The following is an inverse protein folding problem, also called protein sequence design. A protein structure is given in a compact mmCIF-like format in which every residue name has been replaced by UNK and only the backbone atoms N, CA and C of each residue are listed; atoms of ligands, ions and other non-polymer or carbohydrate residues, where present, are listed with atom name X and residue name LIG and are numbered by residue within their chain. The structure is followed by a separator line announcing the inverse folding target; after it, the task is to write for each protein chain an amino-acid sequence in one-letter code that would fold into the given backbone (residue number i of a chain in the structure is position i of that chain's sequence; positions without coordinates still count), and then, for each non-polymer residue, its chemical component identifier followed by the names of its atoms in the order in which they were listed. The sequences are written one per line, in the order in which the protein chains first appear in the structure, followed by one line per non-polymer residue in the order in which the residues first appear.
data_IF_609908279056
#
_entry.id   IF_609908279056
#
_cell.length_a   1.000
_cell.length_b   1.000
_cell.length_c   1.000
_cell.angle_alpha   90.00
_cell.angle_beta   90.00
_cell.angle_gamma   90.00
#
_symmetry.space_group_name_H-M   'P 1'
#
loop_
_entity.id
_entity.type
_entity.pdbx_description
1 polymer ?
#
# COMPACT_ATOMS: atom_id res chain seq x y z
N UNK A 1 13.41 22.40 8.32
CA UNK A 1 12.42 22.16 7.33
C UNK A 1 11.49 23.23 7.41
N UNK A 2 11.59 23.23 6.19
CA UNK A 2 9.88 24.68 6.14
C UNK A 2 8.70 23.37 6.05
N UNK A 3 7.70 23.40 7.13
CA UNK A 3 6.86 23.04 7.33
C UNK A 3 5.85 23.40 6.10
N UNK A 4 5.28 24.50 5.60
CA UNK A 4 4.67 25.08 5.04
C UNK A 4 4.73 24.59 3.31
N UNK A 5 5.64 24.20 2.78
CA UNK A 5 5.56 23.35 1.96
C UNK A 5 4.41 22.14 1.90
N UNK A 6 4.80 21.14 2.99
CA UNK A 6 4.10 20.05 3.17
C UNK A 6 2.54 20.56 3.47
N UNK A 7 1.93 21.42 4.47
CA UNK A 7 0.63 22.04 3.80
C UNK A 7 0.15 22.59 2.99
N UNK A 8 0.74 23.35 2.13
CA UNK A 8 0.49 23.74 0.90
C UNK A 8 0.62 22.64 0.09
N UNK A 9 1.01 21.22 -0.35
CA UNK A 9 0.88 19.97 -0.86
C UNK A 9 -0.42 19.45 -0.47
N UNK A 10 -0.49 19.42 0.81
CA UNK A 10 -1.88 18.68 1.35
C UNK A 10 -3.00 19.40 0.94
N UNK A 11 -2.60 20.73 0.98
CA UNK A 11 -3.92 21.92 0.39
C UNK A 11 -4.15 21.61 -0.92
N UNK A 12 -3.32 21.46 -1.48
CA UNK A 12 -3.60 21.58 -3.32
C UNK A 12 -4.11 20.30 -3.62
N UNK A 13 -3.65 19.04 -2.73
CA UNK A 13 -4.45 17.91 -3.15
C UNK A 13 -5.66 17.83 -2.46
N UNK A 14 -6.57 18.75 -1.86
CA UNK A 14 -7.83 18.43 -0.86
C UNK A 14 -8.66 19.48 -2.19
N UNK A 15 -7.96 20.49 -2.01
CA UNK A 15 -8.53 21.41 -3.46
C UNK A 15 -8.87 21.05 -4.88
N UNK A 16 -7.84 20.36 -5.29
CA UNK A 16 -7.56 19.94 -6.56
C UNK A 16 -8.85 18.68 -7.00
N UNK A 17 -8.33 17.70 -5.99
CA UNK A 17 -9.11 16.32 -6.29
C UNK A 17 -10.80 16.14 -5.10
N UNK A 18 -11.01 17.26 -4.60
CA UNK A 18 -11.74 17.13 -3.81
C UNK A 18 -12.24 16.56 -2.48
N UNK A 19 -10.71 16.02 -2.13
CA UNK A 19 -10.19 14.57 -1.28
C UNK A 19 -10.71 15.12 0.14
N UNK A 20 -11.65 14.26 1.46
CA UNK A 20 -12.24 14.98 2.21
C UNK A 20 -10.86 15.05 3.72
N UNK A 21 -9.82 14.07 3.63
CA UNK A 21 -9.07 14.25 4.29
C UNK A 21 -7.61 13.77 3.43
N UNK A 22 -6.48 13.77 4.27
CA UNK A 22 -5.20 13.60 4.23
C UNK A 22 -4.03 13.88 4.77
N UNK A 23 -3.13 12.64 5.03
CA UNK A 23 -2.55 12.86 6.50
C UNK A 23 -0.71 12.71 5.12
N UNK A 24 -0.12 13.06 6.07
CA UNK A 24 1.21 13.62 5.15
C UNK A 24 2.43 12.88 6.33
N UNK A 25 3.18 12.61 6.01
CA UNK A 25 4.23 12.00 7.04
C UNK A 25 5.40 11.52 6.30
N UNK A 26 6.21 12.59 6.93
CA UNK A 26 8.01 12.57 6.61
C UNK A 26 8.83 11.65 8.24
N UNK A 27 9.43 10.39 8.31
CA UNK A 27 9.82 9.66 8.88
C UNK A 27 10.53 10.56 9.91
N UNK A 28 10.45 10.43 11.52
CA UNK A 28 11.13 11.23 12.78
C UNK A 28 11.21 12.81 12.36
N UNK A 29 9.80 13.39 11.46
CA UNK A 29 10.57 14.66 11.31
C UNK A 29 9.29 15.17 10.99
N UNK A 30 7.99 14.77 10.66
CA UNK A 30 6.56 15.57 10.22
C UNK A 30 5.55 14.52 10.62
N UNK A 31 4.51 15.17 10.64
CA UNK A 31 3.32 13.98 10.50
C UNK A 31 2.01 14.88 10.85
N UNK A 32 0.53 15.13 10.29
CA UNK A 32 -0.23 15.97 10.42
C UNK A 32 -1.58 15.50 9.43
N UNK A 33 -2.38 15.10 10.12
CA UNK A 33 -3.40 15.59 9.42
C UNK A 33 -4.14 16.54 8.76
N UNK A 34 -5.30 16.87 7.47
CA UNK A 34 -5.26 17.25 7.16
C UNK A 34 -7.32 17.46 6.69
N UNK A 35 -8.08 18.33 6.69
CA UNK A 35 -9.35 17.49 6.43
C UNK A 35 -10.08 16.96 7.78
N UNK A 36 -11.02 15.98 7.22
CA UNK A 36 -11.92 15.15 7.91
C UNK A 36 -12.14 13.74 7.16
N UNK A 37 -11.98 12.84 8.24
CA UNK A 37 -12.41 11.15 7.91
C UNK A 37 -13.79 11.00 7.93
N UNK A 38 -13.93 11.44 8.34
CA UNK A 38 -15.76 11.74 8.03
C UNK A 38 -16.47 13.27 8.37
N UNK A 39 -17.14 13.23 7.14
CA UNK A 39 -17.36 15.22 6.65
C UNK A 39 -18.76 15.24 7.32
N UNK A 40 -19.31 14.41 7.46
CA UNK A 40 -20.83 14.15 8.33
C UNK A 40 -20.78 14.69 9.62
N UNK A 41 -19.82 14.03 10.35
CA UNK A 41 -19.51 14.29 11.69
C UNK A 41 -18.57 15.17 11.80
N UNK A 42 -18.22 15.80 10.96
CA UNK A 42 -16.97 16.70 10.80
C UNK A 42 -15.81 16.26 12.13
N UNK A 43 -15.70 14.93 11.94
CA UNK A 43 -14.31 14.37 12.74
C UNK A 43 -13.01 14.70 11.80
N UNK A 44 -11.77 15.08 12.22
CA UNK A 44 -11.28 15.43 11.73
C UNK A 44 -10.05 14.44 11.37
N UNK A 45 -8.90 14.56 10.06
CA UNK A 45 -8.11 13.25 10.14
C UNK A 45 -7.00 13.75 11.62
N UNK A 46 -6.64 12.41 12.12
CA UNK A 46 -5.51 12.37 13.04
C UNK A 46 -4.65 11.70 13.12
N UNK A 47 -3.35 12.00 13.46
CA UNK A 47 -1.80 10.72 13.04
C UNK A 47 -2.35 9.70 13.68
N UNK A 48 -3.68 9.27 14.37
CA UNK A 48 -3.97 7.96 14.39
C UNK A 48 -4.96 7.56 13.44
N UNK A 49 -5.60 8.13 12.46
CA UNK A 49 -6.52 8.04 11.43
C UNK A 49 -6.08 6.63 10.85
N UNK A 50 -6.67 5.97 10.46
CA UNK A 50 -6.53 4.40 10.34
C UNK A 50 -6.93 4.42 8.66
N UNK A 51 -6.15 4.79 7.48
CA UNK A 51 -6.34 4.69 6.10
C UNK A 51 -6.32 3.33 5.85
N UNK A 52 -6.84 2.58 4.58
CA UNK A 52 -6.68 1.45 3.10
C UNK A 52 -5.37 2.17 2.48
N UNK A 53 -4.45 1.67 2.38
CA UNK A 53 -2.93 1.57 2.30
C UNK A 53 -3.12 1.21 0.58
N UNK A 54 -4.28 0.20 0.42
CA UNK A 54 -4.41 -0.21 -1.35
C UNK A 54 -3.01 -1.45 -1.53
N UNK A 55 -2.67 -0.92 -2.72
CA UNK A 55 -1.47 -1.34 -3.49
C UNK A 55 -0.28 -1.66 -2.86
N UNK A 56 0.23 -0.76 -1.89
CA UNK A 56 1.45 -0.84 -1.14
C UNK A 56 1.13 -2.30 -0.34
N UNK A 57 0.12 -2.77 0.10
CA UNK A 57 0.59 -4.08 0.91
C UNK A 57 1.09 -5.10 0.17
N UNK A 58 1.62 -4.97 -0.97
CA UNK A 58 2.48 -5.79 -1.85
C UNK A 58 3.75 -5.57 -1.54
N UNK A 59 4.17 -4.67 -1.42
CA UNK A 59 5.67 -4.62 -0.35
C UNK A 59 5.54 -5.53 0.80
N UNK A 60 5.08 -5.70 1.54
CA UNK A 60 4.77 -6.40 2.97
C UNK A 60 4.74 -8.05 2.76
N UNK A 61 3.55 -8.12 1.67
CA UNK A 61 3.55 -9.30 0.94
C UNK A 61 4.92 -9.80 0.55
N UNK A 62 5.79 -9.46 -0.13
CA UNK A 62 7.17 -9.62 -0.85
C UNK A 62 7.80 -10.23 0.27
N UNK A 63 8.24 -9.21 1.11
CA UNK A 63 9.02 -9.11 2.30
C UNK A 63 8.36 -10.89 2.97
N UNK A 64 7.04 -10.68 3.35
CA UNK A 64 6.81 -11.96 3.79
C UNK A 64 7.23 -13.26 3.12
N UNK A 65 6.94 -13.51 1.86
CA UNK A 65 7.56 -14.47 0.80
C UNK A 65 9.12 -14.56 0.90
N UNK A 66 9.74 -13.29 0.76
CA UNK A 66 11.27 -13.22 0.89
C UNK A 66 11.73 -13.89 2.15
N UNK A 67 10.96 -13.83 3.41
CA UNK A 67 11.79 -14.47 4.37
C UNK A 67 11.36 -15.78 4.77
N UNK A 68 9.97 -16.17 3.78
CA UNK A 68 9.50 -18.09 3.97
C UNK A 68 10.74 -18.50 2.94
N UNK A 69 11.55 -17.73 2.25
CA UNK A 69 12.47 -18.10 1.21
C UNK A 69 13.72 -18.23 2.10
N UNK A 70 14.09 -17.77 2.61
CA UNK A 70 15.33 -17.69 3.38
C UNK A 70 14.90 -18.34 4.65
N UNK A 71 13.64 -19.12 4.90
CA UNK A 71 13.82 -20.43 6.17
C UNK A 71 13.51 -21.36 5.32
N UNK A 72 13.77 -21.29 4.28
CA UNK A 72 13.26 -22.85 3.50
C UNK A 72 12.15 -23.16 3.09
N UNK A 73 11.11 -22.29 2.88
CA UNK A 73 10.01 -23.18 2.70
C UNK A 73 9.37 -22.75 1.41
N UNK A 74 10.09 -21.93 0.60
CA UNK A 74 9.86 -22.02 -0.61
C UNK A 74 11.07 -21.62 -1.34
N UNK A 75 10.91 -21.71 -2.95
CA UNK A 75 11.74 -20.71 -3.95
C UNK A 75 11.20 -20.22 -4.58
N UNK A 76 11.63 -18.38 -4.73
CA UNK A 76 10.39 -17.49 -5.46
C UNK A 76 10.83 -18.32 -7.16
N UNK A 77 11.66 -18.94 -7.63
CA UNK A 77 11.05 -19.72 -8.91
C UNK A 77 10.75 -20.77 -8.68
N UNK A 78 10.00 -21.31 -7.78
CA UNK A 78 9.08 -22.55 -7.93
C UNK A 78 7.64 -21.93 -8.50
N UNK A 79 7.52 -23.12 -9.21
CA UNK A 79 6.16 -22.68 -9.97
C UNK A 79 4.84 -22.50 -8.87
N UNK A 80 3.89 -21.80 -9.45
CA UNK A 80 2.97 -21.39 -8.02
C UNK A 80 1.91 -22.87 -8.18
N UNK A 81 2.28 -24.10 -9.07
CA UNK A 81 1.19 -25.36 -8.90
C UNK A 81 2.35 -26.11 -7.79
N UNK A 82 3.28 -25.87 -7.46
CA UNK A 82 4.28 -26.59 -6.46
C UNK A 82 3.40 -26.46 -5.10
N UNK A 83 3.06 -24.97 -5.13
CA UNK A 83 2.60 -24.57 -3.47
C UNK A 83 1.10 -24.82 -3.34
N UNK A 84 0.27 -24.59 -4.67
CA UNK A 84 -1.00 -24.29 -4.77
C UNK A 84 -1.28 -25.67 -5.90
N UNK A 85 -1.72 -26.76 -5.64
CA UNK A 85 -2.11 -27.84 -6.58
C UNK A 85 -3.53 -27.79 -7.21
N UNK A 86 -4.00 -27.31 -6.95
CA UNK A 86 -5.61 -27.26 -7.00
C UNK A 86 -5.54 -25.97 -8.16
N UNK A 87 -4.42 -24.84 -8.15
CA UNK A 87 -4.37 -24.07 -9.30
C UNK A 87 -4.29 -24.20 -10.52
N UNK A 88 -5.17 -24.44 -11.34
CA UNK A 88 -5.36 -24.43 -12.93
C UNK A 88 -5.70 -23.51 -13.68
N UNK A 89 -4.83 -23.12 -14.97
CA UNK A 89 -5.17 -22.25 -15.59
C UNK A 89 -5.77 -22.48 -16.78
N UNK A 90 -6.99 -21.66 -17.45
CA UNK A 90 -7.48 -22.65 -19.03
C UNK A 90 -6.06 -21.96 -19.83
N UNK A 91 -6.23 -23.06 -20.65
CA UNK A 91 -4.96 -23.18 -21.65
C UNK A 91 -4.08 -23.59 -21.69
N UNK A 92 -3.06 -24.18 -20.85
CA UNK A 92 -1.82 -24.53 -20.40
C UNK A 92 -1.07 -25.15 -21.21
N UNK A 93 -1.20 -25.38 -22.39
CA UNK A 93 -0.51 -25.64 -23.88
C UNK A 93 0.19 -23.95 -24.31
N UNK A 94 0.84 -23.20 -23.54
CA UNK A 94 1.26 -22.27 -23.50
C UNK A 94 2.81 -22.26 -22.92
N UNK A 95 4.08 -22.39 -23.48
CA UNK A 95 4.99 -22.08 -23.40
C UNK A 95 5.81 -22.18 -21.70
N UNK A 96 7.06 -22.95 -21.83
CA UNK A 96 7.82 -22.92 -20.64
C UNK A 96 8.31 -21.86 -19.89
N UNK A 97 7.82 -20.47 -20.92
CA UNK A 97 8.36 -19.37 -20.15
C UNK A 97 7.36 -18.38 -20.56
N UNK A 98 6.04 -17.55 -19.81
CA UNK A 98 5.15 -16.78 -20.07
C UNK A 98 5.33 -15.97 -19.14
N UNK A 99 6.39 -14.80 -18.93
CA UNK A 99 6.69 -13.17 -18.75
C UNK A 99 5.46 -12.91 -17.92
#
# INVERSE_FOLDING_TARGET
MDASAYESFANTIIDTHKTPGVIVAIKDRYEKGFGYRDVANKLPVTEETVFGIGSITKSMTCIAILQLEERGGLDVQDKVTTHIPELSFPGQNRSPFIT
#
